data_IF_968625096946
#
_entry.id   IF_968625096946
#
_cell.length_a   1.000
_cell.length_b   1.000
_cell.length_c   1.000
_cell.angle_alpha   90.00
_cell.angle_beta   90.00
_cell.angle_gamma   90.00
#
_symmetry.space_group_name_H-M   'P 1'
#
loop_
_entity.id
_entity.type
_entity.pdbx_description
1 polymer ?
#
# COMPACT_ATOMS: atom_id res chain seq x y z
N UNK A 1 27.90 -2.38 -6.36
CA UNK A 1 27.07 -2.09 -7.53
C UNK A 1 25.80 -1.84 -6.31
N UNK A 2 25.22 -0.64 -6.67
CA UNK A 2 23.72 -0.22 -5.82
C UNK A 2 22.76 -1.12 -6.21
N UNK A 3 21.88 -1.24 -5.39
CA UNK A 3 20.45 -2.22 -5.36
C UNK A 3 19.78 -0.67 -6.40
N UNK A 4 19.10 -1.35 -7.66
CA UNK A 4 18.55 -0.51 -8.17
C UNK A 4 17.15 0.03 -7.19
N UNK A 5 16.77 1.24 -6.75
CA UNK A 5 15.11 1.93 -6.14
C UNK A 5 14.16 0.57 -6.69
N UNK A 6 13.68 0.05 -5.15
CA UNK A 6 12.56 -0.87 -5.80
C UNK A 6 11.21 0.25 -6.54
N UNK A 7 11.17 -0.08 -6.89
CA UNK A 7 9.40 0.46 -8.24
C UNK A 7 8.18 0.36 -7.38
N UNK A 8 8.40 0.24 -6.27
CA UNK A 8 7.25 0.13 -4.89
C UNK A 8 7.23 0.54 -3.62
N UNK A 9 6.78 0.54 -2.78
CA UNK A 9 7.23 0.64 -1.48
C UNK A 9 7.50 -0.67 -0.70
N UNK A 10 8.74 -0.12 0.16
CA UNK A 10 9.15 -0.71 0.97
C UNK A 10 8.04 -1.92 1.55
N UNK A 11 8.05 -3.03 3.00
CA UNK A 11 7.27 -3.14 3.97
C UNK A 11 6.83 -2.08 4.80
N UNK A 12 8.27 -1.26 4.80
CA UNK A 12 7.74 -0.34 6.33
C UNK A 12 7.22 1.10 5.65
N UNK A 13 7.50 1.28 4.51
CA UNK A 13 6.91 2.68 3.40
C UNK A 13 5.56 2.13 3.53
N UNK A 14 4.99 1.01 2.74
CA UNK A 14 3.68 0.97 2.77
C UNK A 14 3.00 0.67 4.23
N UNK A 15 3.70 0.35 5.29
CA UNK A 15 3.02 0.35 6.67
C UNK A 15 2.59 1.81 6.69
N UNK A 16 3.49 2.87 6.48
CA UNK A 16 3.18 4.23 6.70
C UNK A 16 2.57 4.80 6.19
N UNK A 17 2.64 4.67 4.85
CA UNK A 17 1.22 5.10 3.96
C UNK A 17 0.18 4.67 4.17
N UNK A 18 -0.18 3.51 4.89
CA UNK A 18 -1.28 3.07 4.88
C UNK A 18 -2.04 4.13 6.36
N UNK A 19 -1.10 4.61 7.10
CA UNK A 19 -0.76 5.14 8.40
C UNK A 19 -1.53 7.01 8.15
N UNK A 20 -1.22 7.04 7.17
CA UNK A 20 -0.52 8.37 6.78
C UNK A 20 -2.44 8.48 6.09
N UNK A 21 -3.04 7.42 4.77
CA UNK A 21 -3.99 7.55 4.71
C UNK A 21 -5.36 7.49 5.08
N UNK A 22 -5.03 6.92 6.43
CA UNK A 22 -6.62 6.85 7.65
C UNK A 22 -6.35 8.12 8.39
N UNK A 23 -4.93 8.47 8.80
CA UNK A 23 -4.89 9.58 9.46
C UNK A 23 -5.02 11.11 8.83
N UNK A 24 -4.25 11.13 7.75
CA UNK A 24 -4.46 12.65 7.01
C UNK A 24 -2.78 13.40 7.71
N UNK A 25 -2.15 13.72 7.33
CA UNK A 25 -1.09 14.89 7.61
C UNK A 25 -0.78 14.35 9.08
N UNK A 26 0.26 13.94 9.63
CA UNK A 26 1.14 13.73 10.60
C UNK A 26 2.11 14.04 11.05
N UNK A 27 2.31 14.24 12.22
CA UNK A 27 4.17 14.46 12.58
C UNK A 27 4.75 13.07 12.80
N UNK A 28 6.33 13.30 12.36
CA UNK A 28 7.18 12.54 12.84
C UNK A 28 6.56 11.66 14.28
N UNK A 29 6.51 11.96 14.99
CA UNK A 29 6.36 11.08 16.43
C UNK A 29 4.85 11.03 16.08
N UNK A 30 3.72 11.09 15.31
CA UNK A 30 2.58 10.76 15.24
C UNK A 30 2.66 9.10 14.55
N UNK A 31 3.68 9.41 14.05
CA UNK A 31 4.09 8.29 12.98
C UNK A 31 4.51 7.32 13.69
N UNK A 32 5.68 7.56 14.56
CA UNK A 32 6.25 6.54 15.00
C UNK A 32 5.03 6.01 16.49
N UNK A 33 4.01 6.32 16.92
CA UNK A 33 3.07 6.51 17.82
C UNK A 33 2.38 5.46 17.07
N UNK A 34 1.77 5.60 15.83
CA UNK A 34 0.89 5.08 15.16
C UNK A 34 1.49 3.74 14.70
N UNK A 35 3.11 3.75 14.20
CA UNK A 35 3.99 2.26 13.82
C UNK A 35 3.81 1.61 14.94
N UNK A 36 4.39 1.73 16.13
CA UNK A 36 4.45 0.92 17.66
C UNK A 36 3.05 0.52 18.09
N UNK A 37 1.66 1.04 17.74
CA UNK A 37 0.29 0.70 18.32
C UNK A 37 -0.03 -0.33 16.70
N UNK A 38 -0.16 0.09 15.59
CA UNK A 38 -1.26 -0.46 14.46
C UNK A 38 0.08 -1.67 13.62
N UNK A 39 1.37 -1.13 13.64
CA UNK A 39 2.01 -2.42 13.09
C UNK A 39 3.18 -3.21 14.43
N UNK A 40 2.78 -2.82 14.79
CA UNK A 40 4.01 -3.02 16.33
C UNK A 40 5.29 -2.62 16.42
N UNK A 41 5.89 -1.90 15.38
CA UNK A 41 6.96 -1.54 15.30
C UNK A 41 7.40 -0.42 15.94
N UNK A 42 8.30 -0.93 17.21
CA UNK A 42 9.55 0.20 17.66
C UNK A 42 10.13 0.81 17.78
N UNK A 43 9.94 2.08 17.05
CA UNK A 43 11.10 2.58 16.32
C UNK A 43 11.97 3.65 16.73
N UNK A 44 12.87 3.16 16.70
CA UNK A 44 13.97 5.35 16.91
C UNK A 44 13.30 6.05 15.81
N UNK A 45 13.06 7.06 17.16
CA UNK A 45 12.92 8.32 16.10
C UNK A 45 13.48 8.88 14.61
N UNK A 46 15.09 8.09 15.08
CA UNK A 46 15.80 9.49 13.92
C UNK A 46 15.50 8.45 12.79
N UNK A 47 15.16 7.13 12.98
CA UNK A 47 14.45 5.61 11.75
C UNK A 47 12.94 6.03 11.10
N UNK A 48 12.65 6.85 12.21
CA UNK A 48 11.22 7.34 11.36
C UNK A 48 11.80 8.66 10.53
N UNK A 49 12.37 9.20 11.06
CA UNK A 49 12.51 10.51 10.29
C UNK A 49 13.21 10.20 8.98
N UNK A 50 14.55 9.33 9.13
CA UNK A 50 14.90 8.57 7.97
C UNK A 50 14.32 8.20 6.91
N UNK A 51 13.40 7.20 7.52
CA UNK A 51 12.40 7.11 6.38
C UNK A 51 11.52 7.86 5.82
N UNK A 52 11.04 8.59 6.64
CA UNK A 52 10.15 9.55 5.82
C UNK A 52 10.61 10.44 4.97
N UNK A 53 12.02 11.13 5.11
CA UNK A 53 13.13 11.35 3.94
C UNK A 53 13.21 11.20 2.90
N UNK A 54 13.46 9.23 3.24
CA UNK A 54 13.50 8.64 1.68
C UNK A 54 11.88 9.10 0.70
N UNK A 55 10.98 8.46 1.42
CA UNK A 55 9.71 8.64 1.07
C UNK A 55 9.48 9.81 0.56
N UNK A 56 9.61 11.32 0.70
CA UNK A 56 9.71 12.38 0.30
C UNK A 56 10.47 12.15 -0.81
N UNK A 57 11.58 12.12 -0.78
CA UNK A 57 12.64 11.99 -1.90
C UNK A 57 11.97 11.55 -2.94
N UNK A 58 11.68 9.66 -2.84
CA UNK A 58 10.72 8.91 -3.61
C UNK A 58 9.14 9.61 -4.04
N UNK A 59 8.80 10.55 -3.70
CA UNK A 59 7.67 11.17 -3.77
C UNK A 59 5.92 10.31 -3.34
N UNK A 60 6.61 9.73 -2.25
CA UNK A 60 5.45 8.97 -1.57
C UNK A 60 4.41 9.82 -0.86
N UNK A 61 5.49 10.58 0.20
CA UNK A 61 4.83 11.64 0.69
C UNK A 61 5.18 12.78 0.61
N UNK A 62 4.14 14.27 0.74
CA UNK A 62 5.19 15.29 0.81
C UNK A 62 5.15 15.99 2.61
N UNK A 63 6.30 16.49 2.36
CA UNK A 63 6.05 17.20 4.53
C UNK A 63 5.64 19.07 4.12
N UNK A 64 4.91 19.39 4.99
CA UNK A 64 4.79 20.81 5.04
C UNK A 64 4.73 21.44 6.17
N UNK A 65 5.61 22.19 6.67
CA UNK A 65 5.61 22.95 7.81
C UNK A 65 4.52 23.48 8.54
N UNK A 66 4.51 23.31 9.63
CA UNK A 66 3.35 23.61 10.98
C UNK A 66 4.05 24.28 11.81
N UNK A 67 3.86 25.58 11.90
CA UNK A 67 4.45 25.93 13.58
C UNK A 67 6.27 25.85 13.07
N UNK A 68 6.93 25.93 13.97
CA UNK A 68 8.17 25.07 13.85
C UNK A 68 8.35 23.36 13.65
N UNK A 69 7.37 22.81 13.58
CA UNK A 69 7.43 21.54 12.94
C UNK A 69 6.92 20.99 11.70
N UNK A 70 6.94 20.17 11.18
CA UNK A 70 6.80 19.34 9.94
C UNK A 70 5.55 18.14 10.18
N UNK A 71 4.60 18.15 8.96
CA UNK A 71 3.77 17.51 8.88
C UNK A 71 3.61 16.64 7.96
N UNK A 72 3.93 14.87 7.83
CA UNK A 72 3.64 14.25 6.65
C UNK A 72 2.55 13.80 6.37
N UNK A 73 2.07 14.02 4.72
CA UNK A 73 1.42 13.37 4.15
C UNK A 73 1.37 12.63 2.99
N UNK A 74 0.38 11.74 3.08
CA UNK A 74 0.44 10.79 1.35
C UNK A 74 -0.02 11.65 0.16
N UNK A 75 1.54 11.28 -0.50
CA UNK A 75 0.96 12.29 -2.38
C UNK A 75 0.47 11.23 -3.05
N UNK A 76 0.35 9.42 -3.16
CA UNK A 76 0.28 8.97 -3.89
C UNK A 76 -0.87 8.48 -3.24
N UNK A 77 -1.98 7.79 -4.21
CA UNK A 77 -3.25 7.55 -4.06
C UNK A 77 -2.98 6.08 -3.15
N UNK A 78 -3.88 5.56 -2.52
CA UNK A 78 -3.69 4.48 -2.10
C UNK A 78 -4.06 3.04 -3.22
N UNK A 79 -4.57 3.62 -3.92
CA UNK A 79 -5.60 2.76 -5.34
C UNK A 79 -4.59 2.79 -6.24
N UNK A 80 -3.58 3.62 -6.61
CA UNK A 80 -2.76 3.69 -7.42
C UNK A 80 -1.44 2.75 -6.79
N UNK A 81 -1.38 2.83 -5.39
CA UNK A 81 -0.31 1.99 -5.04
C UNK A 81 -0.33 0.24 -5.64
N UNK A 82 -2.00 -0.05 -5.23
CA UNK A 82 -2.18 -1.76 -4.83
C UNK A 82 -2.44 -2.18 -6.23
N UNK A 83 -3.31 -1.07 -6.97
CA UNK A 83 -3.07 -1.85 -8.11
C UNK A 83 -2.34 -1.77 -8.97
N UNK A 84 -1.16 -1.39 -9.11
CA UNK A 84 0.23 -1.22 -9.74
C UNK A 84 1.12 -2.61 -8.99
N UNK A 85 1.29 -2.73 -7.57
CA UNK A 85 1.96 -4.05 -6.71
C UNK A 85 0.74 -4.96 -7.59
N UNK A 86 -0.07 -4.92 -7.50
CA UNK A 86 -1.39 -6.25 -8.09
C UNK A 86 -0.59 -6.52 -9.38
N UNK A 87 -0.62 -5.41 -10.36
CA UNK A 87 -0.23 -5.75 -11.81
C UNK A 87 1.40 -6.18 -11.72
N UNK A 88 2.19 -5.82 -11.18
CA UNK A 88 3.39 -6.38 -10.88
C UNK A 88 3.54 -7.90 -10.40
N UNK A 89 2.56 -7.81 -9.13
CA UNK A 89 2.60 -9.34 -9.19
C UNK A 89 1.98 -10.29 -10.54
N UNK A 90 1.01 -10.15 -10.83
CA UNK A 90 0.76 -10.93 -12.25
C UNK A 90 1.24 -10.76 -12.81
N UNK A 91 1.81 -10.12 -13.70
CA UNK A 91 3.06 -10.24 -14.60
C UNK A 91 4.26 -11.04 -14.16
N UNK A 92 4.59 -10.77 -12.63
CA UNK A 92 5.91 -11.74 -12.13
C UNK A 92 6.29 -12.91 -12.06
N UNK A 93 4.58 -13.38 -11.23
CA UNK A 93 4.73 -14.35 -10.44
C UNK A 93 3.39 -15.42 -11.16
N UNK A 94 2.61 -14.99 -12.19
CA UNK A 94 1.43 -15.84 -12.37
C UNK A 94 1.16 -15.37 -14.33
N UNK A 95 2.55 -14.70 -14.64
CA UNK A 95 2.19 -14.65 -15.92
C UNK A 95 1.84 -14.27 -16.94
N UNK A 96 1.37 -13.13 -15.80
CA UNK A 96 0.42 -11.96 -16.38
C UNK A 96 -1.44 -12.56 -16.35
N UNK A 97 -1.53 -13.47 -15.64
CA UNK A 97 -2.90 -14.20 -15.51
C UNK A 97 -3.74 -13.78 -14.49
N UNK A 98 -4.60 -13.32 -14.32
CA UNK A 98 -5.29 -13.03 -13.46
C UNK A 98 -6.56 -13.64 -13.03
N UNK A 99 -6.56 -15.19 -13.96
CA UNK A 99 -7.05 -16.48 -13.75
C UNK A 99 -6.17 -17.34 -12.46
N UNK A 100 -4.54 -16.70 -13.00
CA UNK A 100 -4.03 -18.15 -12.57
C UNK A 100 -4.17 -17.40 -11.03
N UNK A 101 -4.18 -16.06 -10.57
CA UNK A 101 -3.80 -15.43 -9.48
C UNK A 101 -5.15 -15.60 -8.47
N UNK A 102 -5.92 -15.60 -9.41
CA UNK A 102 -7.41 -16.16 -8.63
C UNK A 102 -7.61 -17.68 -8.17
N UNK A 103 -7.15 -18.60 -9.06
CA UNK A 103 -7.50 -19.73 -9.06
C UNK A 103 -6.33 -19.66 -7.71
N UNK A 104 -5.22 -19.49 -7.32
CA UNK A 104 -4.41 -19.91 -6.39
C UNK A 104 -5.37 -19.27 -4.86
N UNK A 105 -5.95 -18.17 -5.01
CA UNK A 105 -6.30 -17.62 -4.16
C UNK A 105 -7.40 -18.37 -3.55
N UNK A 106 -7.82 -19.27 -4.43
CA UNK A 106 -9.27 -20.32 -4.16
C UNK A 106 -8.44 -21.36 -3.38
N UNK A 107 -7.49 -21.87 -4.27
CA UNK A 107 -6.98 -23.29 -3.74
C UNK A 107 -5.89 -22.96 -2.32
N UNK A 108 -5.44 -21.50 -1.76
CA UNK A 108 -5.16 -21.52 -0.83
C UNK A 108 -6.21 -21.30 0.52
N UNK A 109 -7.24 -21.20 0.16
CA UNK A 109 -8.21 -21.06 0.95
C UNK A 109 -8.13 -19.45 1.20
N UNK A 110 -7.71 -18.64 0.89
CA UNK A 110 -7.97 -17.34 0.74
C UNK A 110 -9.14 -16.63 1.12
N UNK A 111 -10.38 -17.29 0.11
CA UNK A 111 -11.53 -16.58 -0.21
C UNK A 111 -12.24 -17.88 0.38
N UNK A 112 -13.46 -17.65 1.11
CA UNK A 112 -13.91 -18.31 1.63
C UNK A 112 -15.71 -18.37 0.82
N UNK A 113 -15.97 -19.08 1.20
CA UNK A 113 -17.40 -19.22 0.30
C UNK A 113 -18.52 -18.09 0.23
N UNK A 114 -18.52 -17.20 1.34
CA UNK A 114 -19.46 -16.02 1.32
C UNK A 114 -18.56 -14.90 0.34
N UNK A 115 -17.06 -15.26 0.63
CA UNK A 115 -16.44 -14.11 -0.26
C UNK A 115 -16.38 -14.26 -1.61
N UNK A 116 -16.27 -15.85 -1.97
CA UNK A 116 -16.77 -16.27 -3.63
C UNK A 116 -17.66 -15.62 -4.05
N UNK A 117 -19.02 -15.78 -3.47
CA UNK A 117 -20.69 -15.26 -4.16
C UNK A 117 -20.28 -13.95 -4.16
N UNK A 118 -19.75 -13.09 -2.96
CA UNK A 118 -19.57 -11.57 -3.52
C UNK A 118 -19.20 -11.49 -4.42
N UNK A 119 -17.74 -11.90 -4.26
CA UNK A 119 -16.56 -11.79 -6.24
C UNK A 119 -17.42 -12.08 -7.56
N UNK A 120 -18.26 -13.47 -7.18
CA UNK A 120 -18.62 -14.04 -8.13
C UNK A 120 -20.30 -12.35 -8.77
N UNK A 121 -20.60 -12.04 -7.85
CA UNK A 121 -21.86 -11.28 -8.34
C UNK A 121 -21.28 -9.98 -8.74
N UNK A 122 -19.92 -9.34 -8.49
CA UNK A 122 -19.30 -8.55 -8.44
C UNK A 122 -18.73 -8.66 -10.11
N UNK A 123 -18.25 -8.98 -10.76
CA UNK A 123 -17.90 -10.09 -11.75
C UNK A 123 -18.97 -10.21 -12.94
N UNK A 124 -19.77 -10.59 -12.51
CA UNK A 124 -21.66 -10.45 -13.29
C UNK A 124 -21.58 -9.34 -13.53
N UNK A 125 -21.79 -8.61 -12.51
CA UNK A 125 -22.10 -6.79 -12.57
C UNK A 125 -21.05 -6.21 -13.37
N UNK A 126 -19.47 -6.51 -13.01
CA UNK A 126 -18.84 -5.81 -14.68
C UNK A 126 -18.64 -6.45 -15.66
N UNK A 127 -18.90 -7.75 -15.62
CA UNK A 127 -19.49 -8.37 -17.42
C UNK A 127 -20.50 -7.31 -18.17
N UNK A 128 -21.75 -7.48 -17.29
CA UNK A 128 -23.12 -6.83 -17.89
C UNK A 128 -22.68 -5.19 -18.39
N UNK A 129 -21.86 -5.23 -17.83
CA UNK A 129 -22.06 -3.47 -17.76
C UNK A 129 -20.74 -3.30 -18.98
N UNK A 130 -19.76 -3.73 -19.18
CA UNK A 130 -18.85 -4.29 -20.16
C UNK A 130 -19.53 -4.71 -22.02
N UNK A 131 -21.08 -5.39 -22.43
CA UNK A 131 -21.67 -5.54 -23.17
C UNK A 131 -22.18 -4.51 -24.11
N UNK A 132 -22.06 -4.61 -25.11
CA UNK A 132 -22.15 -3.33 -26.30
C UNK A 132 -23.67 -3.17 -26.42
#
# INVERSE_FOLDING_TARGET
MARPLSRFPTEMELQILKILWRGGPLSVREVRDALAGDAGRDLAHTTVVTTLNTMTSKRYVKRRQVGKSYVFEARIAEGHVSQGMLADLVDRVFDGSAVSLLLNLIESERIDAQEYETLRRIIDQKAKGQEP
#
